data_IF_116337727125
#
_entry.id   IF_116337727125
#
_cell.length_a   1.000
_cell.length_b   1.000
_cell.length_c   1.000
_cell.angle_alpha   90.00
_cell.angle_beta   90.00
_cell.angle_gamma   90.00
#
_symmetry.space_group_name_H-M   'P 1'
#
loop_
_entity.id
_entity.type
_entity.pdbx_description
1 polymer ?
#
# COMPACT_ATOMS: atom_id res chain seq x y z
N UNK A 1 16.24 -1.63 -0.03
CA UNK A 1 14.62 -1.81 0.25
C UNK A 1 14.87 -0.27 1.11
N UNK A 2 13.85 0.33 0.50
CA UNK A 2 13.06 1.88 0.74
C UNK A 2 12.96 1.42 2.50
N UNK A 3 13.08 2.40 3.44
CA UNK A 3 13.68 3.56 3.70
C UNK A 3 14.08 3.30 5.19
N UNK A 4 14.86 4.85 5.48
CA UNK A 4 15.60 5.51 6.42
C UNK A 4 17.60 5.37 6.55
N UNK A 5 17.39 6.65 7.16
CA UNK A 5 19.19 6.14 6.92
C UNK A 5 19.81 5.51 7.96
N UNK A 6 21.40 4.81 7.37
CA UNK A 6 21.69 3.94 8.47
C UNK A 6 22.91 3.75 7.73
N UNK A 7 23.85 2.83 8.58
CA UNK A 7 24.54 1.53 7.58
C UNK A 7 24.27 0.53 7.35
N UNK A 8 24.13 -0.04 5.85
CA UNK A 8 24.06 -1.26 5.09
C UNK A 8 24.78 -1.69 4.73
N UNK A 9 26.08 -2.37 5.08
CA UNK A 9 27.31 -2.63 4.94
C UNK A 9 27.30 -3.74 3.66
N UNK A 10 26.45 -4.92 4.15
CA UNK A 10 25.68 -6.12 3.51
C UNK A 10 24.94 -6.27 2.32
N UNK A 11 24.01 -5.00 2.29
CA UNK A 11 23.36 -4.50 1.01
C UNK A 11 22.25 -5.60 0.91
N UNK A 12 21.87 -6.71 2.15
CA UNK A 12 20.85 -7.01 2.69
C UNK A 12 19.44 -6.52 2.66
N UNK A 13 19.59 -4.70 2.48
CA UNK A 13 18.15 -3.77 2.76
C UNK A 13 18.07 -3.97 4.08
N UNK A 14 18.82 -4.34 5.19
CA UNK A 14 18.51 -3.46 6.57
C UNK A 14 19.65 -2.84 7.30
N UNK A 15 19.57 -2.32 8.19
CA UNK A 15 20.65 -1.72 8.85
C UNK A 15 21.67 -2.50 9.32
N UNK A 16 23.12 -2.54 9.58
CA UNK A 16 23.80 -3.27 10.01
C UNK A 16 23.75 -3.36 11.56
N UNK A 17 22.85 -2.26 11.97
CA UNK A 17 22.69 -2.22 14.07
C UNK A 17 21.58 -2.32 14.01
N UNK A 18 20.70 -3.21 14.12
CA UNK A 18 19.48 -3.47 14.74
C UNK A 18 19.20 -3.68 16.38
N UNK A 19 19.76 -2.15 16.81
CA UNK A 19 19.64 -2.66 18.39
C UNK A 19 18.53 -1.78 18.11
N UNK A 20 17.21 -2.12 18.86
CA UNK A 20 16.20 -1.28 19.54
C UNK A 20 15.81 -1.25 20.85
N UNK A 21 16.42 -0.36 21.46
CA UNK A 21 16.20 -0.12 23.08
C UNK A 21 14.97 -0.47 23.83
N UNK A 22 13.96 0.30 23.26
CA UNK A 22 12.61 0.51 23.75
C UNK A 22 11.69 -0.37 22.72
N UNK A 23 12.02 -1.19 21.69
CA UNK A 23 11.00 -1.77 21.28
C UNK A 23 10.25 -1.45 20.73
N UNK A 24 10.39 -0.09 19.78
CA UNK A 24 9.49 0.98 19.42
C UNK A 24 9.26 0.40 17.91
N UNK A 25 10.15 -0.33 17.13
CA UNK A 25 10.39 -0.93 15.80
C UNK A 25 11.33 -0.11 14.84
N UNK A 26 12.25 0.90 16.32
CA UNK A 26 13.25 1.53 15.20
C UNK A 26 14.62 0.99 16.29
N UNK A 27 15.33 1.04 14.93
CA UNK A 27 17.01 1.09 15.65
C UNK A 27 17.39 2.17 16.29
N UNK A 28 17.78 1.90 17.65
CA UNK A 28 18.46 3.44 18.54
C UNK A 28 19.61 4.57 17.41
N UNK A 29 20.09 4.09 16.05
CA UNK A 29 20.67 5.14 15.52
C UNK A 29 19.83 6.05 14.75
N UNK A 30 18.51 5.37 14.53
CA UNK A 30 17.58 6.19 13.71
C UNK A 30 15.78 6.50 14.56
N UNK A 31 16.29 6.02 15.21
CA UNK A 31 15.20 6.32 16.50
C UNK A 31 15.46 7.74 17.57
N UNK A 32 14.35 8.60 17.39
CA UNK A 32 14.18 10.21 18.00
C UNK A 32 14.44 10.25 19.52
N UNK A 33 13.24 8.92 19.79
CA UNK A 33 13.41 8.62 21.32
C UNK A 33 13.72 7.70 22.34
N UNK A 34 15.04 7.17 21.88
CA UNK A 34 15.89 5.76 22.15
C UNK A 34 15.57 5.59 23.59
N UNK A 35 15.13 6.22 24.16
CA UNK A 35 15.01 5.57 25.65
C UNK A 35 13.25 5.62 26.06
N UNK A 36 12.14 5.90 24.83
CA UNK A 36 11.15 6.18 25.62
C UNK A 36 10.08 7.35 26.91
N UNK A 37 11.53 8.57 26.85
CA UNK A 37 10.95 9.02 28.28
C UNK A 37 10.87 10.33 27.33
N UNK A 38 10.57 10.77 26.29
CA UNK A 38 10.05 12.30 25.58
C UNK A 38 10.83 12.93 25.37
N UNK A 39 12.33 12.54 25.61
CA UNK A 39 13.67 13.66 25.37
C UNK A 39 13.80 12.92 23.96
N UNK A 40 13.94 13.88 22.82
CA UNK A 40 15.20 13.45 21.52
C UNK A 40 16.45 13.58 22.19
N UNK A 41 16.75 11.92 21.79
CA UNK A 41 18.03 12.02 21.65
C UNK A 41 18.81 11.90 20.55
N UNK A 42 18.13 11.91 19.60
CA UNK A 42 18.57 11.84 18.16
C UNK A 42 18.32 12.85 16.91
N UNK A 43 18.12 13.53 17.66
CA UNK A 43 17.12 15.13 16.94
C UNK A 43 18.08 15.60 15.70
N UNK A 44 19.08 14.83 15.07
CA UNK A 44 20.11 15.42 14.06
C UNK A 44 20.10 14.33 12.93
N UNK A 45 19.69 12.89 13.15
CA UNK A 45 19.85 11.76 12.51
C UNK A 45 18.28 10.87 12.80
N UNK A 46 17.71 11.82 13.53
CA UNK A 46 16.56 11.09 13.49
C UNK A 46 15.26 10.99 12.38
N UNK A 47 14.61 10.20 11.49
CA UNK A 47 14.07 10.46 10.08
C UNK A 47 12.07 9.94 11.18
N UNK A 48 11.96 9.55 11.59
CA UNK A 48 10.55 9.95 12.67
C UNK A 48 11.03 10.02 14.09
N UNK A 49 9.89 10.88 14.59
CA UNK A 49 9.71 11.01 16.53
C UNK A 49 8.68 9.95 16.73
N UNK A 50 8.90 9.13 16.86
CA UNK A 50 8.01 8.00 17.58
C UNK A 50 7.48 8.62 18.76
N UNK A 51 5.86 7.83 19.12
CA UNK A 51 5.07 8.68 20.04
C UNK A 51 5.38 7.41 21.28
N UNK A 52 4.60 7.41 22.43
CA UNK A 52 4.93 6.89 23.67
C UNK A 52 4.58 5.37 23.32
N UNK A 53 4.90 4.30 23.50
CA UNK A 53 3.98 3.14 23.69
C UNK A 53 4.09 2.76 24.88
N UNK A 54 2.88 3.05 25.13
CA UNK A 54 2.01 3.08 26.42
C UNK A 54 1.82 1.28 26.89
N UNK A 55 1.65 0.45 26.14
CA UNK A 55 1.50 -1.11 26.03
C UNK A 55 2.39 -1.97 26.85
N UNK A 56 3.13 -1.68 26.07
CA UNK A 56 5.13 -2.26 25.66
C UNK A 56 4.50 -3.33 24.98
N UNK A 57 4.29 -3.48 23.39
CA UNK A 57 3.87 -4.31 22.66
C UNK A 57 4.65 -4.13 21.51
N UNK A 58 5.31 -3.50 21.37
CA UNK A 58 6.23 -3.40 19.95
C UNK A 58 6.04 -2.02 19.40
N UNK A 59 5.06 -1.36 19.34
CA UNK A 59 4.69 -0.16 18.56
C UNK A 59 3.97 0.97 19.41
N UNK A 60 4.78 2.05 18.64
CA UNK A 60 4.41 3.75 18.83
C UNK A 60 3.07 3.92 19.21
N UNK A 61 2.31 4.39 20.40
CA UNK A 61 0.48 4.77 20.27
C UNK A 61 0.75 6.05 19.52
N UNK A 62 1.18 7.05 19.14
CA UNK A 62 1.44 7.86 18.28
C UNK A 62 2.66 8.04 17.34
N UNK A 63 2.80 7.16 16.70
CA UNK A 63 3.28 7.74 14.98
C UNK A 63 1.96 7.44 14.02
N UNK A 64 1.97 8.95 13.06
CA UNK A 64 0.96 8.44 11.86
C UNK A 64 1.57 7.36 11.03
N UNK A 65 0.84 6.75 10.69
CA UNK A 65 1.11 5.13 10.01
C UNK A 65 2.86 4.85 9.97
N UNK A 66 3.39 4.22 10.88
CA UNK A 66 4.51 2.84 10.64
C UNK A 66 3.72 1.54 10.00
N UNK A 67 3.25 1.30 10.97
CA UNK A 67 2.21 -0.44 10.40
C UNK A 67 0.59 -0.10 10.32
N UNK A 68 0.48 0.22 9.04
CA UNK A 68 -0.74 0.62 8.82
C UNK A 68 -2.00 -0.58 8.54
N UNK A 69 -1.19 -1.68 8.49
CA UNK A 69 -1.97 -3.02 7.92
C UNK A 69 -2.20 -3.74 9.54
N UNK A 70 -1.64 -3.15 10.42
CA UNK A 70 -1.24 -3.89 11.80
C UNK A 70 -0.69 -5.28 11.70
N UNK A 71 -0.01 -5.75 10.92
CA UNK A 71 1.22 -6.92 11.08
C UNK A 71 2.13 -7.30 11.59
N UNK A 72 2.40 -5.77 12.29
CA UNK A 72 3.61 -6.02 13.33
C UNK A 72 4.81 -5.51 12.68
N UNK A 73 4.35 -5.70 11.25
CA UNK A 73 6.10 -4.77 9.90
C UNK A 73 5.67 -3.42 9.85
N UNK A 74 6.44 -3.09 10.47
CA UNK A 74 6.65 -1.31 10.01
C UNK A 74 6.45 -0.86 8.51
N UNK A 75 5.98 -0.30 7.91
CA UNK A 75 5.71 0.13 6.36
C UNK A 75 6.62 0.23 5.64
N UNK A 76 7.82 1.15 6.69
CA UNK A 76 9.60 1.19 6.01
C UNK A 76 10.46 0.05 5.64
N UNK A 77 9.85 -0.79 6.54
CA UNK A 77 9.99 -2.47 6.17
C UNK A 77 9.40 -3.40 5.59
N UNK A 78 7.99 -3.39 5.33
CA UNK A 78 7.42 -3.88 4.84
C UNK A 78 7.30 -4.07 3.30
N UNK A 79 7.05 -5.31 2.79
CA UNK A 79 6.93 -5.64 1.30
C UNK A 79 5.90 -5.01 0.92
N UNK A 80 4.60 -4.56 1.21
CA UNK A 80 3.09 -4.75 1.28
C UNK A 80 2.33 -3.97 2.07
N UNK A 81 2.42 -2.70 2.49
CA UNK A 81 2.68 -1.79 3.39
C UNK A 81 0.82 -1.76 3.98
N UNK A 82 -0.17 -2.13 3.29
CA UNK A 82 -1.73 -2.30 2.94
C UNK A 82 -2.27 -3.75 2.98
N UNK A 83 -1.37 -4.76 2.76
CA UNK A 83 -1.63 -6.06 2.91
C UNK A 83 -2.53 -6.58 1.97
N UNK A 84 -2.87 -5.63 0.68
CA UNK A 84 -3.12 -6.10 -0.20
C UNK A 84 -3.14 -7.07 -1.70
N UNK A 85 -1.81 -7.74 -1.23
CA UNK A 85 -0.70 -8.65 -2.08
C UNK A 85 -0.17 -8.08 -3.24
N UNK A 86 -0.43 -7.01 -3.48
CA UNK A 86 0.47 -6.09 -4.35
C UNK A 86 1.43 -5.29 -4.07
N UNK A 87 2.44 -5.86 -3.72
CA UNK A 87 4.11 -5.33 -2.94
C UNK A 87 4.09 -3.59 -3.48
N UNK A 88 4.89 -2.66 -2.51
CA UNK A 88 4.87 -1.50 -2.51
C UNK A 88 5.75 -1.06 -4.09
N UNK A 89 6.61 -2.02 -4.02
CA UNK A 89 7.51 -1.96 -5.07
C UNK A 89 6.96 -1.53 -6.59
N UNK A 90 5.73 -2.52 -6.80
CA UNK A 90 4.88 -2.34 -7.69
C UNK A 90 4.34 -1.06 -7.96
N UNK A 91 3.68 -1.32 -6.83
CA UNK A 91 2.53 0.15 -6.31
C UNK A 91 3.65 1.37 -6.46
N UNK A 92 4.31 1.69 -6.52
CA UNK A 92 5.48 2.78 -6.64
C UNK A 92 5.88 2.54 -8.03
N UNK A 93 5.49 2.09 -9.01
CA UNK A 93 5.62 2.11 -10.72
C UNK A 93 6.84 1.42 -10.79
N UNK A 94 7.61 0.44 -9.96
CA UNK A 94 8.86 -0.13 -10.01
C UNK A 94 8.95 -1.56 -10.56
N UNK A 95 9.80 -2.09 -10.98
CA UNK A 95 9.31 -3.37 -11.93
C UNK A 95 10.45 -4.69 -10.61
N UNK A 96 9.53 -5.49 -10.41
CA UNK A 96 10.08 -6.49 -9.84
C UNK A 96 10.06 -7.41 -10.71
N UNK A 97 11.29 -8.20 -11.14
CA UNK A 97 11.07 -8.88 -12.54
C UNK A 97 11.66 -10.24 -12.15
N UNK A 98 11.91 -10.80 -10.77
CA UNK A 98 12.60 -11.80 -9.97
C UNK A 98 11.08 -12.04 -9.11
N UNK A 99 10.48 -11.37 -8.74
CA UNK A 99 8.87 -11.57 -7.56
C UNK A 99 9.42 -12.04 -5.92
N UNK A 100 10.07 -11.01 -5.81
CA UNK A 100 10.74 -11.10 -4.08
C UNK A 100 10.35 -9.88 -3.29
N UNK A 101 9.24 -9.03 -4.14
CA UNK A 101 8.54 -7.65 -3.61
C UNK A 101 9.75 -6.55 -3.37
N UNK A 102 11.05 -6.68 -4.65
CA UNK A 102 11.88 -5.96 -4.65
C UNK A 102 12.44 -5.11 -5.44
N UNK A 103 13.02 -3.92 -5.30
CA UNK A 103 13.24 -3.16 -6.93
C UNK A 103 14.08 -3.99 -7.79
N UNK A 104 14.37 -4.85 -8.50
CA UNK A 104 15.36 -5.17 -10.13
C UNK A 104 15.90 -3.75 -10.02
N UNK A 105 16.71 -2.96 -9.46
CA UNK A 105 17.61 -1.61 -9.71
C UNK A 105 18.83 -1.92 -10.16
N UNK A 106 19.64 -1.07 -10.25
CA UNK A 106 20.95 -0.63 -9.77
C UNK A 106 21.26 -1.11 -8.50
N UNK A 107 22.35 -1.88 -8.05
CA UNK A 107 22.76 -2.15 -6.69
C UNK A 107 23.98 -1.37 -6.63
N UNK A 108 23.72 -0.48 -7.38
CA UNK A 108 24.87 1.10 -6.57
C UNK A 108 23.89 1.55 -6.09
N UNK A 109 24.21 2.14 -4.82
CA UNK A 109 23.56 2.97 -3.76
C UNK A 109 25.10 3.80 -3.44
N UNK A 110 25.06 5.08 -3.55
CA UNK A 110 26.44 5.42 -3.76
C UNK A 110 27.11 6.10 -1.76
N UNK A 111 25.26 6.55 -1.46
CA UNK A 111 25.29 6.95 -0.24
C UNK A 111 24.85 5.92 1.09
N UNK A 112 24.50 4.35 0.79
CA UNK A 112 23.79 3.56 1.38
C UNK A 112 22.81 4.17 2.04
N UNK A 113 22.15 4.59 1.25
CA UNK A 113 20.88 5.44 2.68
C UNK A 113 19.25 4.53 1.99
N UNK A 114 19.56 3.19 0.70
CA UNK A 114 19.04 2.37 0.94
C UNK A 114 18.43 2.26 -0.43
N UNK A 115 18.04 3.63 -0.98
CA UNK A 115 17.69 3.44 -3.01
C UNK A 115 18.82 3.55 -3.64
N UNK A 116 18.50 2.33 -4.70
CA UNK A 116 19.56 2.10 -5.69
C UNK A 116 19.87 3.18 -6.57
N UNK A 117 20.90 3.98 -7.09
CA UNK A 117 21.16 5.55 -7.77
C UNK A 117 20.42 5.68 -8.77
N UNK A 118 19.65 4.82 -9.24
CA UNK A 118 18.76 4.66 -10.78
C UNK A 118 17.28 4.98 -10.05
N UNK A 119 16.62 4.95 -8.96
CA UNK A 119 15.59 5.36 -8.36
C UNK A 119 15.85 6.29 -6.56
N UNK A 120 17.27 6.81 -6.84
CA UNK A 120 17.08 7.65 -5.80
C UNK A 120 17.09 9.09 -6.27
N UNK A 121 16.60 10.12 -5.26
CA UNK A 121 16.08 11.52 -6.04
C UNK A 121 17.63 12.24 -5.52
N UNK A 122 18.46 12.01 -4.73
CA UNK A 122 19.55 13.09 -4.06
C UNK A 122 20.68 12.00 -3.93
N UNK A 123 21.18 11.14 -5.45
CA UNK A 123 22.42 10.02 -5.30
C UNK A 123 23.32 10.11 -4.58
N UNK A 124 23.99 11.55 -4.34
CA UNK A 124 25.11 11.82 -2.92
C UNK A 124 24.30 12.22 -1.43
N UNK A 125 23.45 12.39 -1.28
CA UNK A 125 23.11 12.78 0.06
C UNK A 125 23.27 14.61 0.25
N UNK A 126 23.89 15.31 -1.08
CA UNK A 126 24.69 16.64 -0.68
C UNK A 126 23.15 17.74 -0.83
N UNK A 127 21.79 17.43 -0.65
CA UNK A 127 20.70 18.15 -0.79
C UNK A 127 20.37 19.19 -2.03
N UNK A 128 20.78 17.83 -3.25
CA UNK A 128 20.93 18.41 -4.50
C UNK A 128 20.06 17.31 -4.80
N UNK A 129 19.03 18.11 -5.89
CA UNK A 129 18.26 16.71 -6.67
C UNK A 129 19.06 16.04 -7.97
N UNK A 130 19.32 15.33 -7.85
CA UNK A 130 20.07 13.81 -9.00
C UNK A 130 18.97 13.57 -10.70
N UNK A 131 18.43 12.61 -9.65
CA UNK A 131 17.61 11.65 -10.17
C UNK A 131 16.02 11.46 -9.64
N UNK A 132 15.13 13.02 -9.21
CA UNK A 132 13.93 12.84 -9.05
C UNK A 132 13.22 12.43 -10.50
N UNK A 133 13.33 11.72 -11.95
CA UNK A 133 12.77 11.72 -12.83
C UNK A 133 13.01 10.00 -12.84
N UNK A 134 14.09 9.23 -11.91
CA UNK A 134 13.65 8.18 -11.94
C UNK A 134 13.19 7.34 -10.57
N UNK A 135 13.25 8.40 -9.41
CA UNK A 135 12.13 8.28 -8.00
C UNK A 135 10.69 7.60 -7.79
N UNK A 136 10.54 6.30 -7.37
CA UNK A 136 9.22 5.59 -7.44
C UNK A 136 8.09 6.07 -6.85
N UNK A 137 8.72 6.82 -5.97
CA UNK A 137 7.34 7.59 -4.76
C UNK A 137 8.61 9.04 -4.75
N UNK A 138 7.42 10.41 -5.03
CA UNK A 138 8.25 11.69 -4.49
C UNK A 138 7.33 11.81 -3.50
N UNK A 139 7.92 12.51 -1.97
CA UNK A 139 7.06 13.44 -1.53
C UNK A 139 7.27 15.27 -1.89
N UNK A 140 6.09 15.70 -1.45
CA UNK A 140 5.79 17.20 -1.68
C UNK A 140 6.43 17.86 -0.19
N UNK A 141 6.45 19.12 -0.40
CA UNK A 141 6.77 19.76 0.92
C UNK A 141 5.88 19.00 2.11
N UNK A 142 6.54 18.96 3.15
CA UNK A 142 5.62 19.06 4.63
C UNK A 142 6.26 20.91 5.24
N UNK A 143 5.12 21.84 4.79
CA UNK A 143 4.58 22.87 5.37
C UNK A 143 4.37 23.43 6.88
N UNK A 144 3.42 21.90 7.50
CA UNK A 144 3.73 21.97 8.94
C UNK A 144 4.31 22.01 9.74
N UNK A 145 5.67 21.35 9.44
CA UNK A 145 6.60 20.74 10.29
C UNK A 145 6.03 19.63 10.92
N UNK A 146 5.24 18.81 10.61
CA UNK A 146 4.45 17.34 11.37
C UNK A 146 4.56 16.24 11.08
N UNK A 147 6.12 16.37 10.03
CA UNK A 147 6.79 15.11 10.31
C UNK A 147 6.10 14.25 8.84
N UNK A 148 5.21 14.45 8.14
CA UNK A 148 4.25 14.15 7.16
C UNK A 148 4.52 14.79 5.74
N UNK A 149 4.46 14.21 4.73
CA UNK A 149 4.52 15.46 3.54
C UNK A 149 3.19 15.78 3.32
N UNK A 150 3.13 16.78 2.81
CA UNK A 150 1.71 17.50 2.53
C UNK A 150 0.74 16.90 1.17
N UNK A 151 1.44 16.00 0.14
CA UNK A 151 1.67 15.47 -0.69
C UNK A 151 2.58 14.47 -1.44
N UNK A 152 1.56 13.32 -2.78
CA UNK A 152 2.67 12.42 -3.28
C UNK A 152 2.67 12.61 -4.40
N UNK A 153 3.38 13.34 -5.20
CA UNK A 153 3.37 14.11 -6.92
C UNK A 153 3.12 12.61 -7.82
N UNK A 154 3.17 11.73 -7.38
CA UNK A 154 3.39 10.41 -8.29
C UNK A 154 3.07 9.12 -7.13
N UNK A 155 1.94 7.87 -7.91
CA UNK A 155 2.13 6.97 -7.21
C UNK A 155 1.01 7.37 -6.42
N UNK A 156 -0.11 7.81 -6.77
CA UNK A 156 -1.29 8.15 -5.97
C UNK A 156 -1.82 8.65 -7.14
N UNK A 157 -2.73 7.74 -7.85
CA UNK A 157 -3.65 7.61 -8.74
C UNK A 157 -4.88 8.46 -8.51
N UNK A 158 -5.72 8.58 -7.63
CA UNK A 158 -7.16 9.66 -7.75
C UNK A 158 -6.75 10.78 -6.61
N UNK A 159 -5.54 10.93 -6.59
CA UNK A 159 -4.94 12.68 -6.02
C UNK A 159 -5.52 12.67 -4.39
N UNK A 160 -5.63 11.13 -3.80
CA UNK A 160 -6.46 11.96 -2.16
C UNK A 160 -5.49 11.97 -1.18
N UNK A 161 -3.70 12.21 -1.24
CA UNK A 161 -2.98 12.66 -0.34
C UNK A 161 -2.50 11.15 -0.28
N UNK A 162 -3.13 9.92 -0.34
CA UNK A 162 -2.57 8.95 0.29
C UNK A 162 -1.91 8.29 -0.91
N UNK A 163 -0.65 8.08 -0.69
CA UNK A 163 -0.16 7.03 -1.68
C UNK A 163 -0.41 5.48 -1.66
N UNK A 164 -0.69 5.10 -3.31
CA UNK A 164 -0.95 4.37 -3.78
C UNK A 164 -0.68 3.03 -2.61
N UNK A 165 0.54 2.64 -2.60
CA UNK A 165 1.30 1.74 -1.70
C UNK A 165 0.57 1.54 -0.29
N UNK A 166 -0.55 2.72 -0.02
CA UNK A 166 -0.96 2.78 1.53
C UNK A 166 -2.53 3.04 1.27
N UNK A 167 -3.36 2.62 -0.16
CA UNK A 167 -4.43 3.09 -0.46
C UNK A 167 -4.93 1.76 -0.74
N UNK A 168 -6.46 1.27 0.01
CA UNK A 168 -6.56 0.20 -0.02
C UNK A 168 -7.50 0.13 -1.26
N UNK A 169 -7.99 0.91 -1.60
CA UNK A 169 -8.62 1.37 -3.02
C UNK A 169 -8.09 2.68 -3.92
N UNK A 170 -7.10 2.29 -4.84
CA UNK A 170 -6.06 3.31 -5.39
C UNK A 170 -6.63 3.98 -6.18
N UNK A 171 -7.72 3.42 -6.96
CA UNK A 171 -8.58 4.50 -8.09
C UNK A 171 -9.69 4.79 -7.46
N UNK A 172 -9.96 4.79 -5.85
CA UNK A 172 -11.12 5.21 -5.54
C UNK A 172 -12.45 5.07 -5.75
N UNK A 173 -12.76 3.56 -6.58
CA UNK A 173 -13.97 3.08 -6.99
C UNK A 173 -15.11 2.67 -6.17
N UNK A 174 -14.54 2.14 -5.18
CA UNK A 174 -15.64 1.56 -4.31
C UNK A 174 -15.20 -0.02 -4.40
N UNK A 175 -14.60 -0.48 -4.87
CA UNK A 175 -13.52 -2.22 -5.56
C UNK A 175 -12.24 -2.06 -4.00
N UNK A 176 -11.45 -2.75 -3.95
CA UNK A 176 -10.60 -2.72 -3.25
C UNK A 176 -9.21 -3.39 -3.84
N UNK A 177 -8.13 -3.32 -3.52
CA UNK A 177 -7.49 -3.35 -4.78
C UNK A 177 -6.64 -4.73 -3.95
N UNK A 178 -6.57 -5.77 -3.53
CA UNK A 178 -6.98 -6.71 -2.71
C UNK A 178 -7.74 -7.85 -3.81
N UNK A 179 -9.06 -7.11 -4.34
CA UNK A 179 -9.89 -8.25 -5.06
C UNK A 179 -9.80 -7.69 -6.69
N UNK A 180 -8.73 -6.82 -6.79
CA UNK A 180 -8.58 -5.86 -8.39
C UNK A 180 -7.33 -6.01 -8.82
N UNK A 181 -6.29 -6.20 -8.29
CA UNK A 181 -5.04 -6.70 -8.14
C UNK A 181 -4.87 -8.56 -8.78
N UNK A 182 -6.15 -9.24 -8.25
CA UNK A 182 -6.09 -10.33 -8.97
C UNK A 182 -7.23 -11.18 -10.06
N UNK A 183 -7.39 -11.85 -10.82
CA UNK A 183 -8.23 -11.99 -11.57
C UNK A 183 -9.12 -13.10 -10.46
N UNK A 184 -10.39 -12.80 -10.42
CA UNK A 184 -11.27 -13.69 -9.54
C UNK A 184 -11.20 -14.72 -9.81
N UNK A 185 -10.85 -15.73 -11.03
CA UNK A 185 -10.40 -17.38 -11.05
C UNK A 185 -9.22 -17.54 -10.46
N UNK A 186 -8.21 -16.84 -9.90
CA UNK A 186 -6.68 -17.05 -8.94
C UNK A 186 -7.21 -16.37 -7.72
N UNK A 187 -7.87 -15.60 -7.28
CA UNK A 187 -8.33 -14.35 -5.90
C UNK A 187 -7.80 -15.89 -4.84
N UNK A 188 -6.98 -15.09 -4.06
CA UNK A 188 -6.39 -16.30 -2.82
C UNK A 188 -6.80 -15.38 -1.84
N UNK A 189 -7.68 -15.96 -0.67
CA UNK A 189 -7.75 -15.14 0.54
C UNK A 189 -6.53 -15.08 1.21
N UNK A 190 -6.15 -13.81 1.88
CA UNK A 190 -5.02 -13.59 2.44
C UNK A 190 -4.98 -14.65 3.97
N UNK A 191 -3.82 -15.09 3.89
CA UNK A 191 -3.67 -16.21 5.41
C UNK A 191 -3.79 -15.28 6.81
N UNK A 192 -3.69 -13.84 6.66
CA UNK A 192 -4.10 -12.84 8.19
C UNK A 192 -1.91 -13.85 8.88
N UNK A 193 -1.13 -14.32 8.10
CA UNK A 193 -0.10 -14.92 8.56
C UNK A 193 1.23 -13.91 7.71
N UNK A 194 2.36 -13.87 8.35
CA UNK A 194 3.29 -13.78 7.74
C UNK A 194 4.49 -14.85 8.51
N UNK A 195 5.16 -15.51 7.95
CA UNK A 195 6.38 -16.33 8.51
C UNK A 195 7.49 -15.91 9.04
N UNK A 196 8.05 -14.90 7.90
CA UNK A 196 9.06 -14.71 7.45
C UNK A 196 9.49 -13.11 8.41
N UNK A 197 8.23 -12.13 8.55
CA UNK A 197 8.20 -11.06 8.97
C UNK A 197 8.98 -10.39 8.43
N UNK A 198 8.75 -10.32 6.83
CA UNK A 198 8.83 -9.17 5.79
C UNK A 198 7.63 -8.40 4.98
N UNK A 199 6.14 -8.69 5.63
CA UNK A 199 5.30 -7.98 5.36
C UNK A 199 4.73 -8.60 4.21
N UNK A 200 4.99 -9.72 3.72
CA UNK A 200 4.01 -10.04 2.28
C UNK A 200 3.46 -11.13 3.27
N UNK A 201 1.83 -11.54 3.03
CA UNK A 201 1.03 -11.88 3.36
C UNK A 201 1.31 -13.60 2.78
N UNK A 202 1.76 -14.93 3.55
CA UNK A 202 1.83 -16.11 3.06
C UNK A 202 0.85 -16.82 2.14
N UNK A 203 -0.40 -15.94 1.92
CA UNK A 203 -0.74 -16.51 0.66
C UNK A 203 -0.35 -16.04 -0.81
N UNK A 204 0.56 -14.62 -0.49
CA UNK A 204 0.87 -13.65 -1.92
C UNK A 204 2.82 -14.31 -1.76
N UNK A 205 2.77 -14.08 -0.80
CA UNK A 205 4.76 -14.83 -0.42
C UNK A 205 5.23 -15.64 -1.02
N UNK A 206 5.66 -15.96 -2.36
CA UNK A 206 6.68 -16.94 -3.24
C UNK A 206 7.29 -18.21 -2.05
N UNK A 207 8.05 -17.31 -1.70
CA UNK A 207 9.65 -18.28 -0.70
C UNK A 207 8.79 -18.89 0.57
N UNK A 208 7.92 -18.72 1.12
CA UNK A 208 7.04 -19.09 2.01
C UNK A 208 5.37 -20.05 1.37
N UNK A 209 5.76 -19.81 0.19
CA UNK A 209 5.14 -21.37 -0.89
C UNK A 209 3.07 -20.48 -1.07
N UNK A 210 3.80 -19.33 -0.91
CA UNK A 210 1.68 -18.79 -1.81
C UNK A 210 2.38 -18.53 -3.41
N UNK A 211 1.92 -17.21 -3.99
CA UNK A 211 1.41 -16.41 -5.00
C UNK A 211 1.62 -15.20 -5.11
N UNK A 212 3.16 -14.81 -5.47
CA UNK A 212 3.26 -13.62 -5.81
C UNK A 212 1.78 -12.86 -7.07
N UNK A 213 1.60 -11.67 -6.17
CA UNK A 213 0.57 -11.21 -7.28
C UNK A 213 1.15 -10.38 -8.89
N UNK A 214 0.69 -10.65 -9.34
CA UNK A 214 0.94 -9.97 -10.52
C UNK A 214 -0.38 -9.08 -10.98
N UNK A 215 -0.19 -7.75 -11.13
CA UNK A 215 -1.67 -6.99 -11.12
C UNK A 215 -2.27 -7.53 -12.33
N UNK A 216 -3.59 -7.62 -12.37
CA UNK A 216 -4.42 -7.96 -13.59
C UNK A 216 -4.65 -6.93 -14.58
N UNK A 217 -4.24 -6.92 -15.58
CA UNK A 217 -4.50 -5.83 -16.42
C UNK A 217 -5.65 -6.61 -17.89
N UNK A 218 -6.97 -6.37 -17.37
CA UNK A 218 -8.44 -7.09 -18.12
C UNK A 218 -8.37 -6.74 -19.58
N UNK A 219 -7.99 -5.08 -19.74
CA UNK A 219 -8.68 -4.90 -20.91
C UNK A 219 -7.15 -4.59 -22.05
N UNK A 220 -6.08 -4.85 -21.72
CA UNK A 220 -4.21 -4.75 -21.59
C UNK A 220 -3.96 -3.14 -22.27
N UNK A 221 -4.76 -2.37 -22.06
CA UNK A 221 -3.83 -0.81 -21.83
C UNK A 221 -2.88 -0.46 -21.77
N UNK A 222 -2.05 -1.02 -20.10
CA UNK A 222 -1.02 -1.03 -19.49
C UNK A 222 -1.32 0.26 -18.06
N UNK A 223 -3.13 0.10 -18.06
CA UNK A 223 -3.48 0.37 -16.35
C UNK A 223 -3.51 -1.40 -15.85
N UNK A 224 -3.23 -1.12 -14.42
CA UNK A 224 -3.68 -2.67 -13.95
C UNK A 224 -4.98 -1.98 -13.45
N UNK A 225 -5.94 -2.92 -13.18
CA UNK A 225 -7.05 -3.02 -13.03
C UNK A 225 -7.54 -2.64 -11.47
N UNK A 226 -6.36 -2.62 -10.74
CA UNK A 226 -6.50 -1.51 -9.54
C UNK A 226 -6.37 -0.19 -9.38
N UNK A 227 -5.98 0.56 -10.56
CA UNK A 227 -5.75 1.29 -10.45
C UNK A 227 -6.69 2.41 -12.02
N UNK A 228 -7.32 1.33 -12.26
CA UNK A 228 -8.08 1.67 -13.51
C UNK A 228 -10.11 1.82 -13.21
N UNK A 229 -10.49 3.13 -13.51
CA UNK A 229 -12.09 3.08 -13.47
C UNK A 229 -12.68 2.62 -14.36
N UNK A 230 -12.59 1.94 -15.35
CA UNK A 230 -13.16 1.17 -16.01
C UNK A 230 -12.22 -0.44 -17.08
N UNK A 231 -12.19 -1.55 -16.15
CA UNK A 231 -11.12 -2.09 -16.33
C UNK A 231 -11.52 -2.75 -16.93
N UNK A 232 -12.68 -3.26 -18.13
CA UNK A 232 -12.84 -3.82 -19.19
C UNK A 232 -12.93 -2.98 -20.61
N UNK A 233 -12.62 -1.58 -20.30
CA UNK A 233 -12.99 -0.28 -20.95
C UNK A 233 -14.26 -0.86 -22.00
N UNK A 234 -15.30 -1.08 -21.75
CA UNK A 234 -16.63 -1.30 -22.44
C UNK A 234 -17.50 -0.20 -21.49
N UNK A 235 -17.07 0.99 -21.36
CA UNK A 235 -17.37 2.53 -21.20
C UNK A 235 -18.65 2.77 -19.87
N UNK A 236 -19.30 1.30 -18.83
CA UNK A 236 -19.17 1.73 -17.54
C UNK A 236 -17.95 2.02 -16.82
N UNK A 237 -18.05 1.49 -15.42
CA UNK A 237 -17.10 1.84 -14.68
C UNK A 237 -17.08 1.29 -13.34
N UNK A 238 -16.21 0.60 -12.82
CA UNK A 238 -16.40 -0.52 -11.61
C UNK A 238 -16.75 0.32 -10.54
N UNK A 239 -17.37 1.15 -10.32
CA UNK A 239 -18.01 1.77 -8.82
C UNK A 239 -18.99 1.46 -9.81
N UNK A 240 -19.95 1.41 -10.68
CA UNK A 240 -20.78 1.32 -10.92
C UNK A 240 -21.40 -0.53 -11.33
N UNK A 241 -20.51 -1.01 -12.04
CA UNK A 241 -20.63 -2.31 -12.18
C UNK A 241 -20.43 -3.58 -10.81
N UNK A 242 -19.25 -3.25 -9.79
CA UNK A 242 -18.96 -3.82 -8.70
C UNK A 242 -20.22 -2.95 -7.87
N UNK A 243 -21.17 -2.29 -8.42
CA UNK A 243 -22.25 -1.79 -7.29
C UNK A 243 -23.58 -2.24 -7.72
N UNK A 244 -23.93 -2.04 -8.73
CA UNK A 244 -25.39 -2.69 -9.47
C UNK A 244 -25.53 -4.10 -9.68
N UNK A 245 -26.31 -4.46 -8.23
CA UNK A 245 -26.67 -5.69 -8.34
C UNK A 245 -28.23 -6.18 -9.00
N UNK A 246 -28.88 -4.69 -9.22
CA UNK A 246 -30.09 -5.10 -9.93
C UNK A 246 -30.24 -4.63 -11.69
N UNK A 247 -29.05 -3.90 -12.08
CA UNK A 247 -29.13 -4.00 -13.67
C UNK A 247 -29.40 -2.50 -14.16
N UNK A 248 -29.55 -1.69 -13.17
CA UNK A 248 -30.49 -0.43 -13.47
C UNK A 248 -29.37 0.60 -13.87
N UNK A 249 -28.06 0.54 -13.91
CA UNK A 249 -26.75 1.36 -14.28
C UNK A 249 -26.96 2.44 -13.01
N UNK A 250 -27.29 2.02 -11.86
CA UNK A 250 -27.12 2.58 -10.63
C UNK A 250 -26.87 1.56 -9.13
N UNK A 251 -25.29 2.20 -8.83
CA UNK A 251 -25.35 1.40 -7.72
C UNK A 251 -26.01 1.42 -6.23
N UNK A 252 -26.12 0.15 -6.12
CA UNK A 252 -26.74 -0.11 -4.92
C UNK A 252 -26.81 0.37 -3.61
N UNK A 253 -27.16 0.64 -2.69
CA UNK A 253 -27.31 1.64 -1.39
C UNK A 253 -26.76 0.16 -0.53
N UNK A 254 -26.80 -0.77 -0.90
CA UNK A 254 -26.64 -2.28 0.05
C UNK A 254 -25.98 -3.35 -0.92
N UNK A 255 -24.75 -2.88 -1.26
CA UNK A 255 -23.72 -3.52 -2.27
C UNK A 255 -23.04 -3.91 -0.87
N UNK A 256 -22.29 -5.40 -1.31
CA UNK A 256 -21.46 -6.02 0.20
C UNK A 256 -20.40 -5.20 0.35
N UNK A 257 -20.55 -4.27 -0.41
CA UNK A 257 -19.08 -3.10 -0.07
C UNK A 257 -20.15 -1.94 0.05
N UNK A 258 -20.91 -1.87 1.55
CA UNK A 258 -21.60 -0.90 1.55
C UNK A 258 -21.73 -0.35 3.16
N UNK A 259 -21.61 0.51 3.65
CA UNK A 259 -21.99 0.80 4.55
C UNK A 259 -23.35 1.34 4.89
N UNK A 260 -24.20 1.74 3.82
CA UNK A 260 -25.51 2.21 3.45
C UNK A 260 -25.92 3.53 3.36
N UNK A 261 -24.12 4.11 3.05
CA UNK A 261 -24.15 5.76 2.83
C UNK A 261 -23.74 5.31 1.12
N UNK A 262 -24.60 5.72 0.40
CA UNK A 262 -24.24 5.31 -1.34
C UNK A 262 -23.41 7.03 -1.65
N UNK A 263 -21.83 6.67 -2.04
CA UNK A 263 -20.91 7.53 -2.14
C UNK A 263 -20.88 8.77 -1.06
N UNK A 264 -19.12 8.59 -0.83
CA UNK A 264 -18.94 9.83 0.12
C UNK A 264 -17.44 10.17 -0.40
N UNK A 265 -17.40 11.10 0.27
CA UNK A 265 -15.48 11.77 0.38
C UNK A 265 -15.34 11.74 1.65
N UNK A 266 -15.81 10.78 2.79
CA UNK A 266 -15.47 11.07 4.37
C UNK A 266 -14.69 9.65 3.85
N UNK A 267 -13.43 9.43 4.76
CA UNK A 267 -13.09 8.39 4.83
C UNK A 267 -12.33 8.56 6.54
N UNK A 268 -12.83 7.69 7.60
CA UNK A 268 -12.54 7.72 8.73
C UNK A 268 -11.56 7.58 9.45
N UNK A 269 -11.00 6.56 8.82
CA UNK A 269 -9.92 5.74 9.39
C UNK A 269 -8.31 6.32 8.35
N UNK A 270 -8.71 6.84 7.33
CA UNK A 270 -7.85 7.26 6.54
C UNK A 270 -6.88 5.88 5.70
N UNK A 271 -7.75 5.13 5.35
CA UNK A 271 -7.29 3.91 4.77
C UNK A 271 -7.55 3.66 2.87
N UNK A 272 -8.31 4.93 2.79
CA UNK A 272 -8.13 5.33 1.17
C UNK A 272 -9.51 4.81 0.65
N UNK A 273 -10.09 3.88 1.44
CA UNK A 273 -11.34 3.66 0.98
C UNK A 273 -12.78 4.51 1.69
N UNK A 274 -12.95 5.09 0.88
CA UNK A 274 -14.34 6.11 1.42
C UNK A 274 -15.55 5.25 2.45
N UNK A 275 -16.13 5.74 3.80
CA UNK A 275 -17.02 5.28 4.04
C UNK A 275 -18.50 4.79 3.58
N UNK A 276 -18.72 5.14 2.51
CA UNK A 276 -19.75 4.67 1.64
C UNK A 276 -19.71 3.18 1.17
N UNK A 277 -18.44 2.75 1.03
CA UNK A 277 -18.20 2.00 0.83
C UNK A 277 -17.26 0.86 1.68
N UNK A 278 -16.72 1.56 2.82
CA UNK A 278 -16.33 0.46 3.60
C UNK A 278 -17.13 0.44 4.44
N UNK A 279 -16.85 -1.15 5.26
CA UNK A 279 -17.61 -2.18 5.76
C UNK A 279 -17.55 -2.02 6.97
N UNK A 280 -15.85 -1.00 7.42
CA UNK A 280 -15.31 -0.69 8.90
C UNK A 280 -14.98 0.32 9.04
N UNK A 281 -15.59 1.15 9.00
CA UNK A 281 -14.79 2.72 9.00
C UNK A 281 -13.47 3.01 10.30
N UNK A 282 -12.49 2.03 10.89
CA UNK A 282 -11.67 2.11 11.89
C UNK A 282 -10.79 0.63 12.05
N UNK A 283 -10.73 0.37 10.53
CA UNK A 283 -9.67 -0.18 10.27
C UNK A 283 -8.96 -0.31 8.83
N UNK A 284 -7.28 -0.45 8.48
CA UNK A 284 -7.45 -0.58 7.21
C UNK A 284 -6.81 -2.14 6.91
N UNK A 285 -8.37 -2.87 6.78
CA UNK A 285 -8.68 -3.86 6.15
C UNK A 285 -8.64 -3.65 4.79
N UNK A 286 -7.56 -4.72 4.11
CA UNK A 286 -7.77 -4.78 2.70
C UNK A 286 -8.51 -5.65 2.03
N UNK A 287 -9.36 -6.19 2.59
CA UNK A 287 -10.52 -7.07 2.25
C UNK A 287 -11.75 -6.61 2.75
N UNK A 288 -11.76 -5.37 3.15
CA UNK A 288 -13.16 -4.34 3.09
C UNK A 288 -13.91 -5.54 4.07
N UNK A 289 -13.55 -6.14 5.23
CA UNK A 289 -14.44 -6.84 6.44
C UNK A 289 -14.44 -8.18 5.67
N UNK A 290 -13.46 -9.18 4.90
CA UNK A 290 -13.59 -10.21 4.27
C UNK A 290 -14.46 -10.24 2.86
N UNK A 291 -14.42 -9.47 2.25
CA UNK A 291 -14.77 -9.16 0.81
C UNK A 291 -13.90 -10.31 -0.12
N UNK A 292 -14.27 -10.69 -1.20
CA UNK A 292 -13.53 -11.04 -2.20
C UNK A 292 -14.10 -11.17 -3.69
N UNK A 293 -13.55 -10.87 -4.57
CA UNK A 293 -14.13 -11.19 -5.88
C UNK A 293 -15.39 -11.68 -6.17
N UNK A 294 -15.64 -12.88 -5.90
CA UNK A 294 -17.04 -13.03 -5.85
C UNK A 294 -18.02 -12.62 -4.59
N UNK A 295 -17.48 -12.00 -4.21
CA UNK A 295 -18.80 -10.65 -3.55
C UNK A 295 -19.92 -10.43 -3.83
N UNK A 296 -18.91 -9.06 -5.29
CA UNK A 296 -19.46 -8.49 -6.19
C UNK A 296 -20.26 -8.81 -7.62
N UNK A 297 -21.12 -8.20 -7.54
CA UNK A 297 -22.23 -8.46 -8.93
C UNK A 297 -21.72 -9.28 -10.11
N UNK A 298 -22.18 -10.34 -10.43
CA UNK A 298 -22.42 -10.93 -11.92
C UNK A 298 -23.26 -11.40 -12.77
N UNK A 299 -23.73 -10.07 -12.83
CA UNK A 299 -25.35 -10.29 -13.47
C UNK A 299 -25.34 -10.15 -14.87
N UNK A 300 -24.25 -9.70 -15.58
CA UNK A 300 -24.25 -10.00 -16.97
C UNK A 300 -24.03 -11.18 -17.78
N UNK A 301 -22.70 -11.59 -17.29
CA UNK A 301 -22.11 -13.25 -17.70
C UNK A 301 -21.76 -13.95 -17.28
N UNK A 302 -22.91 -13.84 -15.59
CA UNK A 302 -22.59 -15.31 -14.44
C UNK A 302 -22.08 -16.75 -14.98
N UNK A 303 -20.76 -16.20 -13.77
CA UNK A 303 -20.25 -17.39 -13.48
C UNK A 303 -18.73 -17.52 -14.45
N UNK A 304 -18.46 -16.02 -14.83
CA UNK A 304 -17.18 -15.85 -15.56
C UNK A 304 -16.04 -14.89 -14.32
N UNK A 305 -16.55 -13.84 -14.83
CA UNK A 305 -15.54 -12.78 -13.77
C UNK A 305 -16.55 -12.53 -13.02
N UNK A 306 -16.05 -10.85 -12.38
CA UNK A 306 -16.99 -9.54 -11.88
C UNK A 306 -17.41 -9.27 -12.91
N UNK A 307 -18.58 -8.19 -12.64
CA UNK A 307 -19.03 -7.75 -13.78
C UNK A 307 -17.93 -6.45 -14.49
N UNK A 308 -17.53 -5.81 -13.23
CA UNK A 308 -16.19 -4.86 -13.83
C UNK A 308 -15.44 -5.00 -14.57
N UNK A 309 -14.88 -6.58 -14.85
CA UNK A 309 -13.76 -7.19 -15.93
C UNK A 309 -14.87 -8.18 -16.95
N UNK A 310 -15.85 -8.14 -17.56
CA UNK A 310 -16.88 -8.35 -18.19
C UNK A 310 -17.08 -7.47 -19.24
N UNK A 311 -16.38 -7.71 -20.38
CA UNK A 311 -16.49 -6.69 -21.49
C UNK A 311 -18.04 -6.81 -22.57
N UNK A 312 -18.62 -8.16 -22.01
CA UNK A 312 -20.13 -8.32 -22.41
C UNK A 312 -21.37 -7.41 -21.63
N UNK A 313 -21.39 -6.60 -21.55
CA UNK A 313 -22.65 -5.50 -20.89
C UNK A 313 -24.37 -5.56 -21.96
N UNK A 314 -25.05 -5.93 -20.82
CA UNK A 314 -26.25 -5.74 -20.69
C UNK A 314 -26.80 -4.96 -20.11
N UNK A 315 -26.36 -4.47 -18.90
CA UNK A 315 -26.65 -3.49 -17.82
C UNK A 315 -27.50 -2.18 -18.47
#
# INVERSE_FOLDING_TARGET
>A
MVEVGGTDTDGDGYFDDQTDSDSDGLADDVDGDVGNDGTAENSTQALFLTGSDSDGDGEPNSVVSADLDSDGVPGQYDIDSDDDGITDVIEAGGTDGNSDGRHDGSSTDTDSDGFGDDVDGDVGNDGTAENTAGALLVTGTDSDNDGAPNSYPNADNDSDDIPDLWDIDSDNDGIVDNNEGIATSAYVVPSNADTDGDGLDNSYDPDNGGTYVIPEDTDGDSSPDYLDLDSDDDTFTDLIEGHDSDGNRVADSGSPASSGVSGGTTDSDNDGLYDGWDNNTSSFDATNSGLTPTSYPDVNQVGGDRDWREAQDTD
#
